data_IF_917210034581
#
_entry.id   IF_917210034581
#
_cell.length_a   1.000
_cell.length_b   1.000
_cell.length_c   1.000
_cell.angle_alpha   90.00
_cell.angle_beta   90.00
_cell.angle_gamma   90.00
#
_symmetry.space_group_name_H-M   'P 1'
#
loop_
_entity.id
_entity.type
_entity.pdbx_description
1 polymer ?
#
# COMPACT_ATOMS: atom_id res chain seq x y z
N UNK A 1 -86.19 14.67 31.05
CA UNK A 1 -86.36 15.76 30.31
C UNK A 1 -84.73 16.63 30.08
N UNK A 2 -84.62 17.29 28.63
CA UNK A 2 -83.51 17.56 27.95
C UNK A 2 -82.12 16.75 27.73
N UNK A 3 -82.12 16.21 26.12
CA UNK A 3 -81.46 16.32 25.22
C UNK A 3 -79.98 16.70 25.61
N UNK A 4 -79.11 16.26 24.85
CA UNK A 4 -77.79 15.97 24.71
C UNK A 4 -77.89 15.14 23.25
N UNK A 5 -77.79 15.82 22.39
CA UNK A 5 -77.69 15.58 21.18
C UNK A 5 -76.70 16.75 20.56
N UNK A 6 -75.77 16.70 20.05
CA UNK A 6 -74.05 17.27 20.38
C UNK A 6 -73.04 16.39 20.15
N UNK A 7 -72.66 16.43 18.94
CA UNK A 7 -71.54 16.66 17.91
C UNK A 7 -70.64 15.05 17.50
N UNK A 8 -71.26 14.28 16.90
CA UNK A 8 -70.69 13.47 15.44
C UNK A 8 -70.06 14.16 14.99
N UNK A 9 -69.79 15.42 14.32
CA UNK A 9 -69.39 15.63 13.38
C UNK A 9 -68.27 16.51 13.63
N UNK A 10 -67.54 16.63 14.73
CA UNK A 10 -66.39 17.26 14.45
C UNK A 10 -65.09 16.08 14.67
N UNK A 11 -65.04 14.93 14.69
CA UNK A 11 -64.38 14.11 14.78
C UNK A 11 -64.10 13.42 13.75
N UNK A 12 -64.97 13.73 12.75
CA UNK A 12 -64.58 13.03 11.14
C UNK A 12 -63.68 14.24 10.20
N UNK A 13 -63.61 16.04 10.90
CA UNK A 13 -62.90 16.90 10.11
C UNK A 13 -61.17 16.71 10.91
N UNK A 14 -60.32 16.38 11.56
CA UNK A 14 -59.28 15.96 12.37
C UNK A 14 -58.40 14.46 12.05
N UNK A 15 -59.20 13.83 11.16
CA UNK A 15 -58.61 12.83 10.51
C UNK A 15 -57.81 12.85 9.30
N UNK A 16 -58.29 14.17 8.27
CA UNK A 16 -58.02 14.30 7.16
C UNK A 16 -56.88 15.31 6.93
N UNK A 17 -56.52 15.67 7.67
CA UNK A 17 -55.07 16.48 7.69
C UNK A 17 -53.68 16.19 8.54
N UNK A 18 -53.65 14.58 8.56
CA UNK A 18 -52.31 13.80 9.11
C UNK A 18 -51.96 12.99 7.64
N UNK A 19 -52.16 12.97 6.39
CA UNK A 19 -51.59 12.23 5.91
C UNK A 19 -50.78 13.19 4.37
N UNK A 20 -50.23 13.88 4.93
CA UNK A 20 -49.74 15.01 3.55
C UNK A 20 -48.20 15.23 3.96
N UNK A 21 -47.59 14.25 4.58
CA UNK A 21 -46.02 14.56 5.37
C UNK A 21 -45.37 13.23 4.71
N UNK A 22 -45.79 12.59 3.51
CA UNK A 22 -44.45 11.47 2.88
C UNK A 22 -43.23 12.82 3.09
N UNK A 23 -42.17 12.31 3.54
CA UNK A 23 -40.96 13.34 3.21
C UNK A 23 -40.22 12.46 1.91
N UNK A 24 -40.25 13.59 1.01
CA UNK A 24 -39.61 13.68 -0.46
C UNK A 24 -38.38 13.64 -0.19
N UNK A 25 -38.20 12.00 0.27
CA UNK A 25 -36.42 11.63 -0.26
C UNK A 25 -36.04 11.85 -1.63
N UNK A 26 -35.59 13.32 -1.27
CA UNK A 26 -34.21 13.74 -2.04
C UNK A 26 -33.46 12.59 -3.32
N UNK A 27 -33.92 11.85 -4.13
CA UNK A 27 -33.56 11.25 -5.00
C UNK A 27 -32.00 12.23 -5.26
N UNK A 28 -31.04 11.69 -4.73
CA UNK A 28 -29.89 12.97 -5.59
C UNK A 28 -30.09 12.38 -6.85
N UNK A 29 -29.70 12.80 -7.42
CA UNK A 29 -29.53 12.25 -9.25
C UNK A 29 -27.89 11.65 -9.30
N UNK A 30 -28.05 10.82 -10.10
CA UNK A 30 -27.23 9.67 -10.19
C UNK A 30 -26.11 10.19 -11.41
N UNK A 31 -26.19 11.41 -11.55
CA UNK A 31 -25.47 12.42 -12.53
C UNK A 31 -24.13 12.67 -12.65
N UNK A 32 -23.55 12.22 -11.25
CA UNK A 32 -22.33 13.02 -10.76
C UNK A 32 -21.33 11.63 -11.51
N UNK A 33 -22.01 10.62 -12.22
CA UNK A 33 -21.05 9.63 -12.54
C UNK A 33 -20.80 9.56 -14.55
N UNK A 34 -21.39 10.53 -14.83
CA UNK A 34 -21.48 10.68 -16.16
C UNK A 34 -20.61 11.46 -16.82
N UNK A 35 -20.06 12.67 -15.86
CA UNK A 35 -18.69 13.80 -16.23
C UNK A 35 -17.86 13.72 -15.41
N UNK A 36 -17.49 12.16 -14.93
CA UNK A 36 -15.99 11.94 -14.03
C UNK A 36 -14.91 11.68 -15.05
N UNK A 37 -13.93 11.38 -15.01
CA UNK A 37 -13.14 12.88 -14.01
C UNK A 37 -13.29 14.07 -15.25
N UNK A 38 -14.03 15.87 -14.41
CA UNK A 38 -13.78 16.50 -14.77
C UNK A 38 -12.46 17.44 -14.34
N UNK A 39 -11.97 17.89 -13.17
CA UNK A 39 -10.99 18.26 -12.42
C UNK A 39 -10.29 17.35 -12.06
N UNK A 40 -8.77 18.10 -11.73
CA UNK A 40 -7.73 17.17 -11.42
C UNK A 40 -7.69 16.00 -10.00
N UNK A 41 -7.48 14.94 -10.68
CA UNK A 41 -7.05 13.73 -9.39
C UNK A 41 -5.97 13.99 -8.57
N UNK A 42 -6.11 13.72 -7.32
CA UNK A 42 -5.08 13.41 -6.40
C UNK A 42 -4.82 11.94 -5.81
N UNK A 43 -3.87 12.06 -6.04
CA UNK A 43 -3.12 10.43 -6.18
C UNK A 43 -2.00 10.80 -4.42
N UNK A 44 -2.74 10.27 -3.71
CA UNK A 44 -1.60 10.65 -2.36
C UNK A 44 -0.69 9.24 -2.04
N UNK A 45 0.24 9.85 -1.65
CA UNK A 45 1.07 8.34 -1.11
C UNK A 45 1.75 8.68 0.46
N UNK A 46 1.41 7.33 0.95
CA UNK A 46 2.15 7.55 2.48
C UNK A 46 3.24 7.47 2.99
N UNK A 47 4.17 8.00 1.77
CA UNK A 47 5.68 8.29 2.30
C UNK A 47 6.24 9.27 1.67
N UNK A 48 7.52 10.05 2.23
CA UNK A 48 8.09 11.04 1.65
C UNK A 48 8.51 10.47 0.22
N UNK A 49 8.70 11.33 -0.35
CA UNK A 49 9.56 11.21 -1.90
C UNK A 49 10.62 10.60 -2.12
N UNK A 50 10.62 9.85 -3.55
CA UNK A 50 12.22 8.63 -3.57
C UNK A 50 11.93 7.20 -2.71
N UNK A 51 10.85 6.77 -2.06
CA UNK A 51 10.79 5.67 -1.59
C UNK A 51 9.61 5.01 -2.62
N UNK A 52 9.28 3.69 -2.75
CA UNK A 52 9.00 2.78 -4.03
C UNK A 52 7.37 3.25 -4.31
N UNK A 53 6.79 3.45 -3.66
CA UNK A 53 5.45 4.45 -3.73
C UNK A 53 5.14 5.41 -4.24
N UNK A 54 6.05 6.33 -3.83
CA UNK A 54 6.47 7.34 -4.55
C UNK A 54 6.91 7.63 -5.92
N UNK A 55 7.82 6.30 -6.03
CA UNK A 55 8.72 6.26 -7.52
C UNK A 55 7.33 5.77 -8.33
N UNK A 56 6.76 4.67 -8.03
CA UNK A 56 5.29 3.94 -8.96
C UNK A 56 4.62 5.08 -9.06
N UNK A 57 4.25 5.99 -8.28
CA UNK A 57 3.08 7.20 -8.62
C UNK A 57 3.87 8.01 -9.49
N UNK A 58 4.81 8.50 -9.33
CA UNK A 58 5.48 9.39 -10.26
C UNK A 58 5.50 8.77 -12.15
N UNK A 59 5.93 7.72 -11.65
CA UNK A 59 5.91 6.88 -13.33
C UNK A 59 4.14 6.55 -13.79
N UNK A 60 3.22 6.16 -13.10
CA UNK A 60 2.00 5.96 -13.54
C UNK A 60 0.97 7.21 -13.37
N UNK A 61 1.29 8.22 -13.14
CA UNK A 61 0.55 9.71 -12.67
C UNK A 61 0.12 10.26 -14.04
N UNK A 62 1.65 10.81 -15.59
CA UNK A 62 1.23 11.33 -16.41
C UNK A 62 0.47 10.06 -16.93
N UNK A 63 0.78 9.18 -17.68
CA UNK A 63 0.06 7.88 -18.75
C UNK A 63 -1.70 7.72 -17.58
N UNK A 64 -1.81 7.31 -16.33
CA UNK A 64 -2.93 7.68 -16.13
C UNK A 64 -3.74 8.95 -16.31
N UNK A 65 -3.33 10.00 -16.50
CA UNK A 65 -3.85 11.70 -16.64
C UNK A 65 -3.88 11.61 -17.87
N UNK A 66 -3.11 11.21 -18.93
CA UNK A 66 -3.88 10.91 -20.41
C UNK A 66 -4.93 10.01 -20.58
N UNK A 67 -4.74 9.12 -19.66
CA UNK A 67 -6.10 7.63 -20.06
C UNK A 67 -7.26 8.44 -19.53
N UNK A 68 -7.56 9.49 -18.63
CA UNK A 68 -8.91 9.92 -17.91
C UNK A 68 -8.39 11.74 -18.69
N UNK A 69 -7.90 12.00 -19.23
CA UNK A 69 -7.86 13.61 -19.98
C UNK A 69 -7.95 14.45 -18.66
N UNK A 70 -7.62 14.14 -17.68
CA UNK A 70 -7.19 15.31 -16.28
C UNK A 70 -5.58 14.95 -15.62
N UNK A 71 -5.42 16.17 -15.46
CA UNK A 71 -4.24 15.77 -14.24
C UNK A 71 -3.92 15.01 -13.39
N UNK A 72 -3.79 14.21 -12.93
CA UNK A 72 -2.71 13.30 -11.72
C UNK A 72 -2.05 14.23 -11.19
N UNK A 73 -2.29 14.50 -9.93
CA UNK A 73 -1.31 14.81 -8.91
C UNK A 73 -0.60 14.13 -8.00
N UNK A 74 0.33 14.01 -7.89
CA UNK A 74 1.28 13.14 -6.95
C UNK A 74 1.17 13.59 -5.49
N UNK A 75 0.31 13.15 -3.90
CA UNK A 75 0.65 14.09 -3.11
C UNK A 75 1.69 13.50 -2.04
N UNK A 76 2.71 13.63 -1.52
CA UNK A 76 3.03 12.65 -0.01
C UNK A 76 2.79 13.33 1.20
N UNK A 77 1.63 12.15 1.94
CA UNK A 77 1.16 12.61 3.14
C UNK A 77 1.86 11.05 3.63
N UNK A 78 3.09 11.85 4.18
CA UNK A 78 4.37 10.79 5.28
C UNK A 78 3.98 10.74 6.61
N UNK A 79 4.13 8.90 7.40
CA UNK A 79 4.09 8.91 8.40
C UNK A 79 3.03 7.43 8.76
N UNK A 80 3.87 6.79 10.52
CA UNK A 80 3.33 5.78 10.64
C UNK A 80 3.66 4.48 9.83
N UNK A 81 4.52 4.63 8.79
CA UNK A 81 4.84 3.86 7.80
C UNK A 81 3.75 3.60 6.38
N UNK A 82 2.94 4.60 6.32
CA UNK A 82 2.15 5.23 5.48
C UNK A 82 0.55 4.97 5.92
N UNK A 83 0.19 4.35 7.10
CA UNK A 83 -0.92 4.84 8.02
C UNK A 83 -1.88 6.29 7.40
N UNK A 84 -0.93 7.17 8.04
CA UNK A 84 -1.37 8.60 7.78
C UNK A 84 -1.84 9.00 6.56
N UNK A 85 -1.27 8.47 5.69
CA UNK A 85 -1.67 9.17 3.90
C UNK A 85 -2.83 8.32 3.35
N UNK A 86 -3.21 6.94 3.91
CA UNK A 86 -3.85 6.23 4.14
C UNK A 86 -5.21 6.22 5.41
N UNK A 87 -5.19 6.55 5.88
CA UNK A 87 -6.06 7.11 6.88
C UNK A 87 -6.82 8.12 5.99
N UNK A 88 -6.11 9.85 5.49
CA UNK A 88 -6.66 10.45 4.91
C UNK A 88 -7.43 10.09 3.82
N UNK A 89 -6.74 8.94 2.88
CA UNK A 89 -8.02 8.57 1.80
C UNK A 89 -8.78 8.15 2.33
N UNK A 90 -9.30 6.87 3.14
CA UNK A 90 -10.03 6.55 3.64
C UNK A 90 -11.09 7.31 4.12
N UNK A 91 -11.13 8.57 4.68
CA UNK A 91 -11.86 9.25 5.08
C UNK A 91 -12.12 10.91 4.30
N UNK A 92 -11.55 10.76 2.91
CA UNK A 92 -11.69 11.34 1.82
C UNK A 92 -13.43 11.07 0.98
N UNK A 93 -13.88 12.28 0.62
CA UNK A 93 -15.15 12.06 -0.33
C UNK A 93 -14.67 10.88 -1.30
N UNK A 94 -15.80 10.03 -1.30
CA UNK A 94 -16.10 9.10 -2.22
C UNK A 94 -16.01 8.96 -3.84
N UNK A 95 -15.81 10.16 -4.20
CA UNK A 95 -16.29 10.45 -5.51
C UNK A 95 -14.98 10.21 -6.53
N UNK A 96 -13.85 9.87 -6.14
CA UNK A 96 -12.88 9.53 -7.24
C UNK A 96 -11.76 10.16 -7.41
N UNK A 97 -11.97 11.57 -6.90
CA UNK A 97 -10.41 12.32 -6.95
C UNK A 97 -9.94 12.84 -6.08
N UNK A 98 -9.70 11.71 -4.91
CA UNK A 98 -8.49 11.34 -4.35
C UNK A 98 -8.68 10.01 -4.20
N UNK A 99 -7.40 9.52 -4.62
CA UNK A 99 -6.77 8.02 -4.64
C UNK A 99 -5.55 8.24 -4.03
N UNK A 100 -5.67 6.73 -2.96
CA UNK A 100 -4.47 6.32 -2.68
C UNK A 100 -3.45 5.20 -3.51
N UNK A 101 -2.21 5.53 -3.83
CA UNK A 101 -1.57 4.42 -3.85
C UNK A 101 -0.62 3.79 -3.18
N UNK A 102 -0.62 2.84 -2.94
CA UNK A 102 -0.33 2.35 -1.71
C UNK A 102 0.32 0.73 -2.34
N UNK A 103 1.02 0.25 -1.07
CA UNK A 103 1.63 -1.03 -1.45
C UNK A 103 1.21 -2.10 0.06
N UNK A 104 1.47 -3.23 0.53
CA UNK A 104 1.38 -3.64 1.64
C UNK A 104 1.30 -3.15 2.58
N UNK A 105 2.26 -2.56 3.17
CA UNK A 105 2.78 -1.70 4.53
C UNK A 105 1.96 -0.95 4.97
N UNK A 106 1.28 -0.26 4.37
CA UNK A 106 0.11 0.99 5.02
C UNK A 106 -0.92 0.73 5.14
N UNK A 107 -1.51 -0.44 4.64
CA UNK A 107 -3.22 -0.88 4.39
C UNK A 107 -2.99 -2.27 5.04
N UNK A 108 -2.19 -3.40 5.21
CA UNK A 108 -2.10 -4.62 4.93
C UNK A 108 -1.56 -4.51 6.29
N UNK A 109 -0.23 -4.08 7.01
CA UNK A 109 0.81 -4.79 7.95
C UNK A 109 0.58 -3.46 8.70
N UNK A 110 0.65 -2.42 8.84
CA UNK A 110 0.90 -1.41 9.96
C UNK A 110 -0.12 -1.29 10.55
N UNK A 111 -1.58 -1.01 10.02
CA UNK A 111 -2.65 -1.16 11.15
C UNK A 111 -2.79 -2.43 12.06
N UNK A 112 -2.60 -3.30 11.66
CA UNK A 112 -2.56 -4.63 11.91
C UNK A 112 -1.31 -4.68 13.57
N UNK A 113 -0.55 -4.09 13.06
CA UNK A 113 1.05 -3.93 14.76
C UNK A 113 0.26 -2.98 15.74
N UNK A 114 -0.43 -1.64 15.27
CA UNK A 114 -1.01 -0.47 16.13
C UNK A 114 -1.97 -1.39 16.64
N UNK A 115 -2.21 -0.91 18.23
CA UNK A 115 -3.27 -0.95 19.34
C UNK A 115 -4.32 -0.26 18.65
N UNK A 116 -4.48 1.04 18.13
CA UNK A 116 -5.89 1.62 17.46
C UNK A 116 -5.84 1.39 16.28
N UNK A 117 -5.85 0.97 14.92
CA UNK A 117 -5.90 1.77 13.78
C UNK A 117 -6.93 2.34 13.19
N UNK A 118 -6.73 3.52 12.87
CA UNK A 118 -7.69 4.41 12.29
C UNK A 118 -8.97 3.89 11.15
N UNK A 119 -8.20 2.68 10.67
CA UNK A 119 -9.32 2.21 9.65
C UNK A 119 -8.85 0.52 9.16
N UNK A 120 -10.11 -0.29 9.11
CA UNK A 120 -9.90 -1.23 8.94
C UNK A 120 -10.00 -1.31 7.36
N UNK A 121 -8.56 -1.66 6.66
CA UNK A 121 -8.31 -1.74 5.01
C UNK A 121 -9.43 -2.64 4.44
N UNK A 122 -9.65 -3.58 4.21
CA UNK A 122 -10.92 -4.65 3.83
C UNK A 122 -11.77 -3.58 3.67
N UNK A 123 -12.26 -3.15 4.40
CA UNK A 123 -13.68 -2.80 4.39
C UNK A 123 -13.55 -0.91 4.52
N UNK A 124 -12.79 -0.03 4.42
CA UNK A 124 -12.57 1.31 4.39
C UNK A 124 -11.91 1.60 2.78
N UNK A 125 -11.56 0.84 2.27
CA UNK A 125 -11.21 0.93 0.79
C UNK A 125 -11.30 -0.28 0.04
N UNK A 126 -11.88 0.13 -1.33
CA UNK A 126 -11.94 0.02 -2.56
C UNK A 126 -10.95 -0.23 -3.79
N UNK A 127 -10.88 -1.30 -3.89
CA UNK A 127 -9.57 -1.59 -4.89
C UNK A 127 -9.96 -1.23 -5.97
N UNK A 128 -9.23 -0.47 -6.80
CA UNK A 128 -9.21 -0.24 -7.80
C UNK A 128 -8.49 -1.21 -9.17
N UNK A 129 -6.95 -1.58 -8.89
CA UNK A 129 -6.41 -2.38 -9.45
C UNK A 129 -4.44 -2.03 -8.66
N UNK A 130 -4.19 -3.39 -8.31
CA UNK A 130 -2.38 -4.00 -9.06
C UNK A 130 -2.24 -3.52 -9.90
N UNK A 131 -0.17 -2.63 -10.03
CA UNK A 131 -0.19 -1.72 -11.26
C UNK A 131 1.12 -2.63 -11.23
N UNK A 132 2.26 -3.12 -10.00
CA UNK A 132 3.33 -3.61 -10.33
C UNK A 132 3.58 -4.63 -8.88
N UNK A 133 4.75 -5.71 -8.85
CA UNK A 133 5.05 -6.50 -8.39
C UNK A 133 6.46 -5.83 -7.70
N UNK A 134 7.21 -5.50 -6.48
CA UNK A 134 8.20 -5.32 -6.20
C UNK A 134 9.26 -5.73 -4.91
N UNK A 135 9.69 -6.52 -5.31
CA UNK A 135 10.42 -7.57 -3.90
C UNK A 135 11.31 -6.60 -3.63
N UNK A 136 11.04 -6.84 -1.85
CA UNK A 136 12.42 -6.40 -1.13
C UNK A 136 13.78 -7.67 -1.65
N UNK A 137 14.62 -6.27 -1.57
CA UNK A 137 16.24 -6.68 -0.94
C UNK A 137 16.64 -6.61 0.38
N UNK A 138 17.91 -8.00 0.37
CA UNK A 138 18.23 -7.75 2.15
C UNK A 138 19.68 -7.26 1.29
N UNK A 139 20.27 -6.06 1.65
CA UNK A 139 21.81 -5.72 0.96
C UNK A 139 22.06 -5.41 2.27
N UNK A 140 23.46 -5.48 2.33
CA UNK A 140 24.62 -5.06 3.09
C UNK A 140 25.55 -4.03 3.02
N UNK A 141 25.88 -3.11 3.62
CA UNK A 141 26.55 -1.77 3.38
C UNK A 141 28.10 -2.30 3.65
N UNK A 142 29.29 -1.42 3.28
CA UNK A 142 30.44 -1.31 3.58
C UNK A 142 31.66 -2.06 4.96
N UNK A 143 30.04 -1.97 5.69
CA UNK A 143 31.00 -2.43 7.00
C UNK A 143 31.00 -3.98 6.92
N UNK A 144 29.87 -4.74 6.42
CA UNK A 144 30.35 -6.24 6.05
C UNK A 144 30.95 -6.69 4.79
N UNK A 145 32.12 -6.25 5.12
CA UNK A 145 33.00 -7.07 4.10
C UNK A 145 33.07 -8.51 3.79
N UNK A 146 33.37 -9.03 2.66
CA UNK A 146 33.34 -10.37 2.47
C UNK A 146 31.78 -10.73 2.22
N UNK A 147 30.81 -10.65 3.04
CA UNK A 147 29.19 -11.27 3.16
C UNK A 147 28.67 -10.83 1.66
N UNK A 148 28.37 -11.83 0.64
CA UNK A 148 28.14 -11.81 -0.76
C UNK A 148 26.61 -12.54 -0.50
N UNK A 149 26.44 -12.84 0.55
CA UNK A 149 25.16 -14.41 0.06
C UNK A 149 24.12 -14.20 1.51
N UNK A 150 22.73 -14.60 1.92
CA UNK A 150 22.33 -14.25 3.21
C UNK A 150 22.82 -15.09 3.72
N UNK A 151 23.14 -16.80 3.40
CA UNK A 151 23.87 -17.65 4.05
C UNK A 151 25.46 -16.85 4.93
N UNK A 152 26.33 -15.98 4.38
CA UNK A 152 27.15 -15.23 4.49
C UNK A 152 26.34 -14.60 6.06
N UNK A 153 25.30 -13.71 5.43
CA UNK A 153 24.86 -12.68 6.59
C UNK A 153 24.48 -13.36 7.76
N UNK A 154 23.80 -14.64 7.82
CA UNK A 154 22.95 -15.32 8.79
C UNK A 154 24.50 -16.17 9.70
N UNK A 155 25.39 -16.54 8.66
CA UNK A 155 26.81 -17.29 10.00
C UNK A 155 27.23 -16.29 10.67
N UNK A 156 27.44 -14.47 9.55
CA UNK A 156 28.21 -14.01 10.41
C UNK A 156 27.32 -13.11 11.85
N UNK A 157 25.62 -13.01 11.94
CA UNK A 157 24.91 -12.88 12.72
C UNK A 157 24.59 -14.04 13.76
N UNK A 158 25.93 -15.16 13.73
CA UNK A 158 26.03 -15.98 14.63
C UNK A 158 27.15 -15.77 15.48
N UNK A 159 27.93 -14.65 14.89
CA UNK A 159 29.14 -14.36 15.67
C UNK A 159 29.05 -12.92 16.33
N UNK A 160 28.10 -12.11 16.00
CA UNK A 160 28.47 -10.86 16.57
C UNK A 160 27.10 -10.15 15.64
N UNK A 161 26.37 -8.86 16.59
CA UNK A 161 25.18 -8.29 16.40
C UNK A 161 25.36 -7.84 14.80
N UNK A 162 24.09 -7.76 14.53
CA UNK A 162 24.00 -7.37 12.94
C UNK A 162 22.75 -5.93 12.99
N UNK A 163 22.57 -4.64 12.88
CA UNK A 163 21.79 -3.76 12.39
C UNK A 163 21.74 -3.90 11.55
N UNK A 164 20.08 -4.03 10.80
CA UNK A 164 19.34 -3.63 9.50
C UNK A 164 18.27 -2.63 9.62
N UNK A 165 18.58 -1.43 8.48
CA UNK A 165 17.94 -0.42 8.23
C UNK A 165 16.46 -1.08 7.51
N UNK A 166 15.34 -0.05 7.77
CA UNK A 166 14.08 -0.55 7.06
C UNK A 166 13.43 0.96 7.23
N UNK A 167 12.47 1.31 6.32
CA UNK A 167 11.37 2.60 5.75
C UNK A 167 10.57 3.00 7.41
N UNK A 168 10.86 2.16 7.66
CA UNK A 168 9.80 1.94 9.50
C UNK A 168 9.43 1.15 9.75
N UNK A 169 8.66 1.23 11.70
CA UNK A 169 7.89 0.24 12.20
C UNK A 169 6.73 -0.16 11.56
N UNK A 170 6.70 -1.75 11.87
CA UNK A 170 5.15 -2.11 11.10
C UNK A 170 5.27 -2.22 9.37
N UNK A 171 6.10 -1.74 8.89
CA UNK A 171 5.85 -2.44 7.88
C UNK A 171 6.66 -3.73 6.87
N UNK A 172 6.74 -3.95 5.87
CA UNK A 172 6.89 -5.30 5.35
C UNK A 172 8.43 -5.25 5.21
N UNK A 173 9.34 -4.15 5.08
CA UNK A 173 10.73 -4.62 5.62
C UNK A 173 11.11 -5.16 6.81
N UNK A 174 10.23 -4.22 8.23
CA UNK A 174 10.36 -4.48 9.69
C UNK A 174 10.03 -5.77 9.59
N UNK A 175 8.86 -6.23 9.44
CA UNK A 175 8.46 -7.69 9.38
C UNK A 175 9.69 -8.49 8.76
N UNK A 176 10.25 -8.60 7.56
CA UNK A 176 11.08 -9.36 6.87
C UNK A 176 12.45 -9.53 7.69
N UNK A 177 12.98 -8.27 8.76
CA UNK A 177 13.91 -8.24 9.41
C UNK A 177 13.57 -9.33 10.52
N UNK A 178 12.07 -9.23 11.20
CA UNK A 178 11.63 -9.78 12.65
C UNK A 178 11.89 -11.41 11.99
N UNK A 179 11.22 -11.97 10.69
CA UNK A 179 11.19 -13.22 9.99
C UNK A 179 13.03 -13.66 10.25
N UNK A 180 14.16 -13.06 9.95
CA UNK A 180 15.44 -13.29 9.60
C UNK A 180 15.91 -13.43 11.28
N UNK A 181 15.49 -12.60 12.45
CA UNK A 181 15.77 -12.26 13.31
C UNK A 181 15.60 -14.22 14.38
N UNK A 182 14.20 -14.28 14.17
CA UNK A 182 13.88 -15.72 14.41
C UNK A 182 14.49 -16.94 13.51
N UNK A 183 15.37 -16.36 12.66
CA UNK A 183 15.88 -17.53 12.36
C UNK A 183 17.17 -17.52 13.05
N UNK A 184 18.07 -16.36 13.29
CA UNK A 184 18.76 -16.03 13.79
C UNK A 184 18.99 -14.83 15.00
N UNK A 185 19.15 -14.73 15.93
CA UNK A 185 18.53 -13.92 17.26
C UNK A 185 19.69 -12.74 16.93
N UNK A 186 20.76 -12.63 16.49
CA UNK A 186 21.51 -11.32 16.71
C UNK A 186 21.19 -10.01 15.83
N UNK A 187 19.89 -10.36 14.93
CA UNK A 187 19.77 -9.37 14.24
C UNK A 187 19.13 -8.30 15.17
N UNK A 188 19.39 -6.92 14.60
CA UNK A 188 18.36 -5.51 15.34
C UNK A 188 17.78 -4.68 14.38
N UNK A 189 16.65 -4.54 14.53
CA UNK A 189 16.25 -3.53 13.81
C UNK A 189 16.19 -2.32 13.91
N UNK A 190 16.51 -1.22 12.69
CA UNK A 190 17.11 0.17 13.02
C UNK A 190 15.93 1.04 11.65
N UNK A 191 14.86 1.57 12.41
CA UNK A 191 13.43 2.23 11.84
C UNK A 191 14.00 3.21 11.37
N UNK A 192 13.88 3.83 10.19
CA UNK A 192 14.03 5.44 9.76
C UNK A 192 13.24 5.93 9.20
N UNK A 193 12.56 6.88 9.23
CA UNK A 193 11.36 7.84 8.30
C UNK A 193 11.48 7.94 7.51
N UNK A 194 11.64 6.87 6.41
CA UNK A 194 11.18 6.61 5.13
C UNK A 194 12.77 6.04 4.33
N UNK A 195 12.51 5.73 3.06
CA UNK A 195 13.85 5.27 2.41
C UNK A 195 15.03 6.31 2.26
N UNK A 196 15.12 7.25 1.77
CA UNK A 196 16.39 8.07 1.81
C UNK A 196 17.15 8.08 3.14
N UNK A 197 16.65 8.54 3.69
CA UNK A 197 17.65 8.25 5.41
C UNK A 197 18.73 6.77 5.25
N UNK A 198 17.17 6.07 5.79
CA UNK A 198 17.56 4.45 5.69
C UNK A 198 18.96 3.99 4.70
N UNK A 199 18.46 4.65 3.34
CA UNK A 199 20.08 4.19 2.75
C UNK A 199 21.23 5.07 2.42
N UNK A 200 20.93 6.43 2.91
CA UNK A 200 21.94 7.19 3.26
C UNK A 200 22.75 6.48 4.55
N UNK A 201 22.29 6.43 5.63
CA UNK A 201 23.06 5.60 6.81
C UNK A 201 23.54 4.05 6.20
N UNK A 202 22.99 3.52 5.99
CA UNK A 202 23.76 2.08 5.15
C UNK A 202 24.85 2.19 4.52
N UNK A 203 24.82 3.33 3.23
CA UNK A 203 26.00 3.68 2.84
C UNK A 203 26.70 4.48 3.11
N UNK A 204 26.28 5.06 4.50
CA UNK A 204 27.75 5.94 5.13
C UNK A 204 28.17 4.64 6.47
N UNK A 205 27.73 3.30 6.22
CA UNK A 205 28.01 2.60 7.43
C UNK A 205 28.11 3.04 8.54
N UNK A 206 27.15 3.28 8.72
CA UNK A 206 26.50 3.84 10.60
C UNK A 206 25.52 2.50 11.10
N UNK A 207 24.63 1.65 9.69
CA UNK A 207 24.13 0.21 10.37
C UNK A 207 24.80 -0.60 9.04
N UNK A 208 24.66 -2.19 9.21
CA UNK A 208 25.30 -2.84 8.85
C UNK A 208 24.97 -3.54 7.23
N UNK A 209 23.48 -3.30 7.64
CA UNK A 209 22.87 -3.83 6.53
C UNK A 209 21.18 -2.70 6.00
N UNK A 210 20.90 -3.30 4.92
CA UNK A 210 18.96 -2.53 5.17
C UNK A 210 18.40 -3.98 4.47
N UNK A 211 17.10 -3.52 4.86
CA UNK A 211 15.79 -4.56 4.34
C UNK A 211 15.02 -3.80 3.86
N UNK A 212 14.50 -3.35 2.77
CA UNK A 212 13.60 -2.52 1.76
C UNK A 212 13.32 -2.66 0.38
N UNK A 213 12.24 -2.53 -0.05
CA UNK A 213 11.60 -3.09 -1.51
C UNK A 213 12.68 -2.01 -2.42
N UNK A 214 12.97 -2.91 -3.64
CA UNK A 214 14.13 -3.21 -4.05
C UNK A 214 14.45 -1.46 -5.41
N UNK A 215 13.25 -0.74 -5.54
CA UNK A 215 13.26 0.32 -6.43
C UNK A 215 14.48 1.90 -5.86
N UNK A 216 14.41 1.66 -4.37
CA UNK A 216 15.33 2.68 -3.97
C UNK A 216 16.60 1.98 -3.37
N UNK A 217 16.83 0.96 -3.89
CA UNK A 217 17.89 0.66 -3.67
C UNK A 217 18.86 0.05 -4.99
N UNK A 218 18.16 -0.35 -6.06
CA UNK A 218 18.31 -0.49 -7.18
C UNK A 218 19.31 -0.36 -7.83
N UNK A 219 19.78 1.05 -7.65
CA UNK A 219 20.91 2.11 -8.46
C UNK A 219 22.04 1.84 -7.73
N UNK A 220 21.87 1.92 -6.46
CA UNK A 220 23.29 1.50 -5.35
C UNK A 220 23.78 -0.03 -5.60
N UNK A 221 22.95 -0.74 -5.56
CA UNK A 221 23.15 -2.43 -5.63
C UNK A 221 23.90 -2.41 -7.06
N UNK A 222 23.31 -2.29 -8.59
CA UNK A 222 24.05 -1.66 -9.78
C UNK A 222 25.24 -1.26 -9.53
N UNK A 223 25.46 0.07 -8.58
CA UNK A 223 26.96 0.65 -8.64
C UNK A 223 27.71 -0.17 -7.83
N UNK A 224 27.36 -1.09 -7.35
CA UNK A 224 28.02 -1.79 -5.99
C UNK A 224 28.76 -1.28 -4.73
N UNK A 225 27.71 -0.19 -4.54
CA UNK A 225 27.97 0.48 -3.51
C UNK A 225 27.05 -0.09 -2.28
N UNK A 226 25.75 -0.89 -2.77
CA UNK A 226 25.22 -2.23 -1.60
C UNK A 226 25.42 -3.22 -2.39
N UNK A 227 25.66 -4.58 -1.75
CA UNK A 227 26.14 -5.40 -1.64
C UNK A 227 24.39 -6.57 -1.31
N UNK A 228 23.80 -6.33 -3.08
CA UNK A 228 22.26 -7.84 -2.27
C UNK A 228 22.86 -9.04 -2.15
N UNK A 229 22.48 -9.53 -0.82
CA UNK A 229 22.71 -10.49 -0.41
C UNK A 229 21.26 -11.50 -0.78
N UNK A 230 20.13 -10.91 -1.03
CA UNK A 230 18.65 -12.02 -1.28
C UNK A 230 18.15 -10.61 -1.95
N UNK A 231 17.10 -11.45 -2.68
CA UNK A 231 15.78 -10.52 -3.14
C UNK A 231 14.67 -11.60 -2.36
N UNK A 232 13.78 -10.96 -2.05
CA UNK A 232 12.65 -11.38 -1.44
C UNK A 232 11.30 -12.38 -2.17
N UNK A 233 11.77 -12.31 -3.21
CA UNK A 233 10.36 -12.93 -4.74
C UNK A 233 11.01 -14.42 -4.43
N UNK A 234 9.71 -15.03 -4.80
CA UNK A 234 9.62 -16.57 -5.17
C UNK A 234 10.73 -17.13 -6.32
N UNK A 235 10.75 -16.37 -7.15
CA UNK A 235 11.71 -16.38 -8.31
C UNK A 235 12.80 -15.34 -7.68
N UNK A 236 14.02 -15.57 -8.99
CA UNK A 236 14.91 -14.51 -8.98
C UNK A 236 14.49 -13.16 -9.90
N UNK A 237 14.72 -12.00 -10.00
CA UNK A 237 14.37 -11.12 -10.80
C UNK A 237 15.18 -10.82 -12.00
N UNK A 238 14.98 -10.58 -13.23
CA UNK A 238 15.32 -10.97 -14.24
C UNK A 238 16.67 -9.95 -14.36
N UNK A 239 16.16 -8.41 -13.90
CA UNK A 239 16.83 -7.24 -13.56
C UNK A 239 17.91 -7.26 -12.24
N UNK A 240 18.13 -8.35 -11.58
CA UNK A 240 19.12 -8.65 -10.87
C UNK A 240 19.46 -10.22 -10.59
N UNK A 241 19.47 -10.50 -12.24
CA UNK A 241 19.50 -12.26 -12.52
C UNK A 241 20.41 -12.82 -11.01
N UNK A 242 21.50 -12.38 -10.82
CA UNK A 242 22.98 -13.09 -10.27
C UNK A 242 22.33 -12.39 -8.86
N UNK A 243 21.61 -12.26 -8.38
CA UNK A 243 21.11 -12.21 -6.55
C UNK A 243 19.96 -13.58 -6.61
N UNK A 244 20.80 -13.91 -5.61
CA UNK A 244 19.95 -15.22 -4.99
C UNK A 244 18.24 -15.08 -4.25
N UNK A 245 17.11 -15.79 -4.68
CA UNK A 245 15.84 -15.43 -3.57
C UNK A 245 16.22 -15.97 -2.65
N UNK A 246 15.62 -15.21 -1.43
CA UNK A 246 15.73 -15.82 0.52
C UNK A 246 15.61 -16.75 0.24
N UNK A 247 14.40 -17.52 -0.14
CA UNK A 247 14.22 -18.96 -0.09
C UNK A 247 15.37 -20.19 -0.81
N UNK A 248 16.14 -19.80 -1.55
CA UNK A 248 17.29 -20.57 -1.49
C UNK A 248 18.18 -20.81 -0.49
N UNK A 249 18.62 -19.79 0.39
CA UNK A 249 18.74 -20.13 2.17
C UNK A 249 18.13 -20.68 2.80
N UNK A 250 16.53 -19.97 2.68
CA UNK A 250 15.68 -20.23 4.10
C UNK A 250 14.56 -20.64 2.89
N UNK A 251 14.23 -22.01 3.24
CA UNK A 251 13.33 -22.64 2.53
C UNK A 251 11.88 -22.13 2.94
N UNK A 252 10.94 -21.65 2.01
CA UNK A 252 9.47 -21.03 2.53
C UNK A 252 9.70 -19.56 3.29
N UNK A 253 10.95 -19.19 2.79
CA UNK A 253 10.82 -17.35 3.00
C UNK A 253 10.71 -16.99 1.56
N UNK A 254 9.07 -16.55 1.73
CA UNK A 254 8.75 -15.83 0.17
C UNK A 254 7.94 -14.38 1.14
N UNK A 255 8.08 -13.50 0.74
CA UNK A 255 8.04 -12.04 1.01
C UNK A 255 7.28 -11.32 -0.52
N UNK A 256 6.00 -11.17 -0.72
CA UNK A 256 5.72 -10.90 -1.87
C UNK A 256 4.98 -9.21 -1.43
N UNK A 257 5.82 -8.39 -2.28
CA UNK A 257 5.17 -6.72 -2.25
C UNK A 257 4.58 -6.72 -3.70
N UNK A 258 3.26 -5.55 -3.41
CA UNK A 258 2.77 -5.22 -4.47
C UNK A 258 2.55 -3.65 -4.36
N UNK A 259 2.50 -2.99 -5.62
CA UNK A 259 1.50 -1.56 -5.49
C UNK A 259 0.55 -1.71 -6.01
N UNK A 260 -0.37 -0.68 -5.99
CA UNK A 260 -1.91 -0.83 -6.09
C UNK A 260 -2.19 0.41 -6.15
N UNK A 261 -3.69 0.72 -6.28
CA UNK A 261 -4.38 1.89 -6.54
C UNK A 261 -5.42 1.67 -5.94
N UNK A 262 -6.14 2.46 -5.09
CA UNK A 262 -6.99 2.57 -4.03
C UNK A 262 -8.13 3.73 -4.12
N UNK A 263 -8.96 3.42 -3.86
CA UNK A 263 -10.37 4.47 -3.44
C UNK A 263 -10.86 4.43 -2.08
N UNK A 264 -11.72 5.63 -1.42
CA UNK A 264 -12.56 5.41 -0.46
C UNK A 264 -13.79 4.16 -0.95
N UNK A 265 -13.78 3.34 0.35
CA UNK A 265 -14.76 2.43 0.35
C UNK A 265 -16.37 2.51 -0.83
N UNK A 266 -16.73 3.59 -0.55
CA UNK A 266 -18.30 3.86 -1.06
C UNK A 266 -17.95 4.83 -2.43
N UNK A 267 -17.43 4.55 -3.32
CA UNK A 267 -16.67 5.32 -4.52
C UNK A 267 -17.42 4.08 -5.51
N UNK A 268 -18.33 5.22 -6.30
CA UNK A 268 -19.44 4.54 -6.78
C UNK A 268 -18.55 3.28 -8.22
N UNK A 269 -19.24 2.17 -8.62
CA UNK A 269 -18.63 1.44 -8.95
C UNK A 269 -18.48 1.88 -10.20
N UNK A 270 -18.96 2.63 -11.27
CA UNK A 270 -18.62 3.35 -12.52
C UNK A 270 -17.41 4.19 -12.48
N UNK A 271 -17.03 4.56 -10.79
CA UNK A 271 -16.16 5.49 -11.18
C UNK A 271 -14.91 4.20 -11.18
N UNK A 272 -15.11 3.26 -10.45
CA UNK A 272 -13.67 2.42 -9.97
C UNK A 272 -13.21 1.99 -11.62
N UNK A 273 -14.41 1.65 -12.09
CA UNK A 273 -14.28 0.76 -13.57
C UNK A 273 -13.52 1.63 -14.47
N UNK A 274 -13.76 2.54 -14.17
CA UNK A 274 -13.44 4.05 -15.67
C UNK A 274 -11.92 4.10 -14.76
N UNK A 275 -11.38 4.03 -13.79
CA UNK A 275 -9.86 4.24 -12.86
C UNK A 275 -9.50 2.97 -13.19
N UNK A 276 -9.71 1.70 -13.00
CA UNK A 276 -9.38 0.40 -13.72
C UNK A 276 -8.83 0.07 -15.04
N UNK A 277 -9.97 0.82 -16.31
CA UNK A 277 -9.61 0.61 -17.39
C UNK A 277 -8.14 1.86 -17.93
N UNK A 278 -8.55 3.42 -17.20
CA UNK A 278 -7.36 3.97 -17.58
C UNK A 278 -5.93 3.50 -17.01
N UNK A 279 -6.00 2.92 -15.52
CA UNK A 279 -4.78 2.11 -15.04
C UNK A 279 -4.36 1.12 -16.08
N UNK A 280 -5.00 0.30 -16.73
CA UNK A 280 -4.47 -0.84 -17.37
C UNK A 280 -4.04 0.00 -18.78
N UNK A 281 -5.13 0.76 -19.32
CA UNK A 281 -4.01 1.44 -20.68
C UNK A 281 -2.91 2.10 -20.04
N UNK A 282 -2.48 2.89 -18.99
CA UNK A 282 -1.18 3.45 -18.40
C UNK A 282 -0.48 2.36 -18.39
N UNK A 283 -0.58 1.27 -17.59
CA UNK A 283 0.38 0.29 -17.37
C UNK A 283 0.85 -0.32 -19.04
N UNK A 284 0.08 -0.42 -19.82
CA UNK A 284 0.21 -1.44 -20.87
C UNK A 284 0.94 -0.44 -21.60
N UNK A 285 1.48 1.01 -21.98
CA UNK A 285 2.25 1.64 -22.44
C UNK A 285 3.78 1.23 -22.67
N UNK A 286 4.06 0.90 -23.57
CA UNK A 286 5.88 0.99 -23.21
C UNK A 286 6.73 1.36 -22.70
N UNK A 287 6.47 2.63 -22.71
CA UNK A 287 7.09 3.25 -22.00
C UNK A 287 6.83 3.59 -20.10
N UNK A 288 5.57 2.98 -19.75
CA UNK A 288 5.54 3.03 -18.67
C UNK A 288 5.91 1.71 -18.42
N UNK A 289 5.86 0.69 -18.95
CA UNK A 289 6.72 -0.73 -18.69
C UNK A 289 8.23 -0.58 -18.64
N UNK A 290 8.64 -0.11 -19.45
CA UNK A 290 10.24 0.25 -19.26
C UNK A 290 10.99 1.19 -17.81
N UNK A 291 9.76 2.41 -17.89
CA UNK A 291 10.24 2.78 -16.63
C UNK A 291 9.72 1.80 -15.31
N UNK A 292 9.08 1.27 -15.44
CA UNK A 292 8.82 0.32 -13.93
C UNK A 292 10.12 -0.63 -13.91
N UNK A 293 10.40 -1.02 -15.15
CA UNK A 293 11.58 -2.14 -15.06
C UNK A 293 13.10 -1.43 -14.83
N UNK A 294 13.20 -0.19 -14.92
CA UNK A 294 14.36 0.63 -14.81
C UNK A 294 14.52 0.81 -13.13
N UNK A 295 13.20 0.77 -12.82
CA UNK A 295 12.61 1.35 -11.52
C UNK A 295 13.03 -0.10 -10.65
N UNK A 296 12.80 -1.13 -11.59
CA UNK A 296 12.97 -2.43 -10.50
C UNK A 296 11.58 -2.82 -10.05
N UNK A 297 10.83 -2.56 -11.24
CA UNK A 297 9.52 -3.14 -10.54
C UNK A 297 8.83 -4.14 -11.74
N UNK A 298 8.29 -5.12 -11.07
CA UNK A 298 7.46 -6.08 -12.64
C UNK A 298 6.12 -5.13 -12.85
N UNK A 299 5.99 -4.94 -14.25
CA UNK A 299 4.09 -4.60 -14.48
C UNK A 299 3.52 -5.98 -13.79
N UNK A 300 2.33 -5.43 -13.14
CA UNK A 300 1.47 -6.98 -12.89
C UNK A 300 0.07 -6.19 -12.53
N UNK A 301 -0.98 -6.76 -13.02
CA UNK A 301 -2.23 -6.65 -12.98
C UNK A 301 -3.08 -7.57 -12.45
N UNK A 302 -4.25 -7.56 -12.07
CA UNK A 302 -5.13 -8.55 -11.96
C UNK A 302 -6.19 -8.27 -12.44
N UNK A 303 -6.85 -9.43 -13.03
CA UNK A 303 -7.92 -9.76 -13.92
C UNK A 303 -9.05 -8.58 -13.90
N UNK A 304 -9.37 -8.22 -12.27
CA UNK A 304 -10.43 -7.12 -12.59
C UNK A 304 -10.15 -6.27 -10.86
N UNK A 305 -11.10 -5.95 -10.60
CA UNK A 305 -11.14 -4.77 -9.79
C UNK A 305 -11.43 -5.68 -8.03
N UNK A 306 -12.57 -6.56 -8.73
CA UNK A 306 -12.80 -7.26 -7.57
C UNK A 306 -11.89 -8.61 -7.84
N UNK A 307 -10.72 -9.16 -7.95
CA UNK A 307 -9.77 -9.63 -8.01
C UNK A 307 -9.00 -9.39 -7.11
N UNK A 308 -8.58 -7.83 -7.55
CA UNK A 308 -7.71 -7.25 -6.42
C UNK A 308 -7.82 -7.07 -5.30
N UNK A 309 -9.39 -6.56 -4.47
CA UNK A 309 -9.61 -6.63 -3.37
C UNK A 309 -10.30 -7.80 -2.65
N UNK A 310 -10.28 -9.34 -3.48
CA UNK A 310 -10.25 -10.64 -2.76
C UNK A 310 -8.34 -10.80 -2.33
N UNK A 311 -8.04 -10.31 -3.21
CA UNK A 311 -6.35 -10.64 -2.79
C UNK A 311 -6.10 -9.93 -1.71
N UNK A 312 -5.60 -8.45 -2.00
CA UNK A 312 -6.27 -7.43 -0.68
C UNK A 312 -6.73 -7.85 0.92
N UNK A 313 -7.90 -8.55 0.79
CA UNK A 313 -8.12 -9.10 1.86
C UNK A 313 -7.55 -10.27 2.58
N UNK A 314 -7.38 -11.45 1.33
CA UNK A 314 -6.39 -12.53 1.46
C UNK A 314 -5.46 -12.34 2.47
N UNK A 315 -4.32 -11.65 2.00
CA UNK A 315 -3.50 -11.06 2.13
C UNK A 315 -3.32 -10.06 3.85
N UNK A 316 -4.66 -9.49 4.05
CA UNK A 316 -4.83 -8.79 5.12
C UNK A 316 -4.60 -9.98 6.34
N UNK A 317 -5.81 -11.21 6.13
CA UNK A 317 -5.82 -11.81 6.96
C UNK A 317 -4.62 -13.04 7.26
N UNK A 318 -3.92 -12.99 5.70
CA UNK A 318 -2.33 -14.24 5.85
C UNK A 318 -1.72 -13.05 6.96
N UNK A 319 -1.26 -12.14 6.40
CA UNK A 319 -0.29 -11.74 7.44
C UNK A 319 -0.82 -11.12 8.60
N UNK A 320 -1.81 -11.14 8.99
CA UNK A 320 -2.25 -10.63 10.59
C UNK A 320 -1.79 -11.69 11.51
N UNK A 321 -2.07 -13.24 10.62
CA UNK A 321 -1.53 -14.70 11.52
C UNK A 321 0.22 -14.14 11.50
N UNK A 322 0.19 -13.70 10.40
CA UNK A 322 2.51 -13.67 10.60
C UNK A 322 2.63 -12.93 11.24
N UNK A 323 2.59 -11.37 11.46
CA UNK A 323 2.23 -10.41 12.63
C UNK A 323 1.98 -10.95 13.96
N UNK A 324 1.08 -11.47 14.53
CA UNK A 324 1.01 -12.46 15.22
C UNK A 324 1.90 -13.21 15.51
N UNK A 325 2.45 -13.82 14.94
CA UNK A 325 3.31 -15.53 15.10
C UNK A 325 4.37 -14.80 15.23
N UNK A 326 5.03 -13.69 14.39
CA UNK A 326 6.41 -12.59 15.17
C UNK A 326 6.12 -11.55 16.44
N UNK A 327 5.49 -12.19 16.55
CA UNK A 327 5.27 -11.04 17.64
C UNK A 327 5.36 -9.37 17.87
N UNK A 328 5.36 -9.20 16.10
CA UNK A 328 5.59 -7.56 15.75
C UNK A 328 4.60 -6.53 15.70
N UNK A 329 5.02 -6.00 16.92
CA UNK A 329 4.00 -4.55 17.16
C UNK A 329 4.89 -3.52 16.97
N UNK A 330 4.14 -2.38 16.79
CA UNK A 330 4.26 -0.79 16.54
C UNK A 330 4.71 -0.48 18.19
N UNK A 331 5.68 -0.04 18.43
CA UNK A 331 6.04 0.56 19.67
C UNK A 331 5.84 2.47 19.34
N UNK A 332 4.83 2.80 20.49
CA UNK A 332 4.26 4.40 20.00
C UNK A 332 5.17 4.96 19.72
#
# INVERSE_FOLDING_TARGET
>A
MQNHRTSRRSALRRLAASLALLPLAMAVPAKAADNFPSKPIRLVVGYPPGGSNDIAARIIAPGLGQALGVSVVVENRAGASGVIGADHVAKSVPDGYTLLLSSISPIVLAPQTMKAPPFYAPRDFKAINMMALTPEAIAVGPRLTGVKTLKDLLERAKRQQITLSSSGTGGLPHLTIELLRKVRGNIVHVPYKGAGPAVTDTLGGHVDGIVMDLPPLYNQIKEKRLTAVAVTSEKRVDFLADVPTAQEALPGFNVENWVGLFAPSNTPNAVIAKLDQALRKAVSEPQVKALLANAAMAPAMMDSPQAFQKRHADDYARWGKVIKDAGVEMTD
#
